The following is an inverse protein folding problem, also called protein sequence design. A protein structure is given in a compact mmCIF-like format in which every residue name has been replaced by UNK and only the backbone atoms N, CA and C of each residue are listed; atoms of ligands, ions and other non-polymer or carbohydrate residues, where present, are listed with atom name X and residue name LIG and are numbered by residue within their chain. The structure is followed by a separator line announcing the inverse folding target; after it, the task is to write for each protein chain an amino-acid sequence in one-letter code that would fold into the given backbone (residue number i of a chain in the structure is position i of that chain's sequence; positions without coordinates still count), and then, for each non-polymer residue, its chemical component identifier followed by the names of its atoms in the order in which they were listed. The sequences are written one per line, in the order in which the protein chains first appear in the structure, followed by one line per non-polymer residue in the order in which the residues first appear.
data_IF_708325164505
#
_entry.id   IF_708325164505
#
_cell.length_a   1.000
_cell.length_b   1.000
_cell.length_c   1.000
_cell.angle_alpha   90.00
_cell.angle_beta   90.00
_cell.angle_gamma   90.00
#
_symmetry.space_group_name_H-M   'P 1'
#
loop_
_entity.id
_entity.type
_entity.pdbx_description
1 polymer ?
#
# COMPACT_ATOMS: atom_id res chain seq x y z
N UNK A 1 36.53 20.67 -14.26
CA UNK A 1 36.96 18.90 -14.08
C UNK A 1 35.97 18.86 -12.22
N UNK A 2 36.90 19.49 -11.34
CA UNK A 2 36.52 20.10 -10.14
C UNK A 2 34.88 20.06 -9.98
N UNK A 3 34.38 20.88 -10.97
CA UNK A 3 32.68 21.25 -10.20
C UNK A 3 31.81 20.47 -10.61
N UNK A 4 32.37 19.36 -11.75
CA UNK A 4 31.25 18.70 -12.47
C UNK A 4 31.08 17.15 -11.49
N UNK A 5 32.39 16.99 -10.91
CA UNK A 5 32.45 15.78 -9.97
C UNK A 5 31.57 15.68 -8.37
N UNK A 6 31.60 17.51 -8.25
CA UNK A 6 30.68 17.48 -7.22
C UNK A 6 29.42 17.57 -6.97
N UNK A 7 28.94 17.89 -8.37
CA UNK A 7 27.33 17.66 -8.91
C UNK A 7 27.27 16.54 -8.56
N UNK A 8 27.51 15.86 -9.64
CA UNK A 8 27.60 14.36 -9.93
C UNK A 8 27.59 13.29 -8.52
N UNK A 9 28.77 13.98 -7.75
CA UNK A 9 28.74 12.86 -6.20
C UNK A 9 26.99 13.19 -5.78
N UNK A 10 27.12 14.79 -5.19
CA UNK A 10 25.91 15.09 -4.95
C UNK A 10 24.42 14.36 -5.28
N UNK A 11 24.77 14.03 -6.53
CA UNK A 11 23.09 13.86 -7.16
C UNK A 11 22.81 11.81 -6.91
N UNK A 12 23.83 11.67 -6.82
CA UNK A 12 24.51 9.71 -6.54
C UNK A 12 24.18 9.97 -5.25
N UNK A 13 24.78 10.27 -3.98
CA UNK A 13 24.32 10.22 -2.54
C UNK A 13 22.93 10.50 -2.20
N UNK A 14 22.16 11.62 -3.27
CA UNK A 14 20.97 11.15 -2.31
C UNK A 14 19.44 10.12 -3.47
N UNK A 15 20.15 9.47 -4.15
CA UNK A 15 20.04 8.57 -4.82
C UNK A 15 20.50 7.50 -3.86
N UNK A 16 21.40 6.96 -3.53
CA UNK A 16 22.07 6.08 -3.07
C UNK A 16 21.49 6.19 -1.23
N UNK A 17 21.23 7.50 -0.75
CA UNK A 17 20.50 7.48 0.77
C UNK A 17 18.81 7.14 0.62
N UNK A 18 18.16 7.12 -0.43
CA UNK A 18 16.75 6.93 -0.88
C UNK A 18 16.27 4.98 -0.14
N UNK A 19 15.21 4.91 0.80
CA UNK A 19 15.38 3.75 1.59
C UNK A 19 14.79 2.93 0.07
N UNK A 20 15.30 1.67 0.38
CA UNK A 20 14.49 0.28 -0.45
C UNK A 20 12.81 0.48 -0.70
N UNK A 21 12.74 0.27 -1.43
CA UNK A 21 10.90 0.62 -1.32
C UNK A 21 10.76 -0.95 -1.09
N UNK A 22 11.37 -1.97 -1.23
CA UNK A 22 10.76 -3.07 -0.49
C UNK A 22 11.19 -2.89 1.03
N UNK A 23 11.69 -2.09 1.80
CA UNK A 23 11.50 -2.20 3.24
C UNK A 23 10.98 -1.55 3.66
N UNK A 24 9.24 -1.25 3.07
CA UNK A 24 7.93 -0.15 3.33
C UNK A 24 6.93 -1.37 3.59
N UNK A 25 6.15 -1.18 4.72
CA UNK A 25 5.27 -2.02 5.25
C UNK A 25 4.30 -0.89 5.02
N UNK A 26 3.43 -1.32 3.53
CA UNK A 26 2.50 -0.77 3.30
C UNK A 26 1.33 -1.07 4.04
N UNK A 27 1.56 -2.00 4.73
CA UNK A 27 -0.05 -2.67 5.14
C UNK A 27 -0.32 -1.64 5.97
N UNK A 28 -1.95 -1.29 6.25
CA UNK A 28 -2.88 -0.56 6.33
C UNK A 28 -3.11 -0.78 7.84
N UNK A 29 -2.87 0.21 9.00
CA UNK A 29 -2.70 -0.19 10.28
C UNK A 29 -4.26 -0.23 10.80
N UNK A 30 -5.44 -0.32 9.95
CA UNK A 30 -6.78 -0.22 10.45
C UNK A 30 -7.69 -1.14 10.46
N UNK A 31 -7.10 -2.25 10.28
CA UNK A 31 -8.19 -3.57 9.89
C UNK A 31 -9.21 -3.84 11.36
N UNK A 32 -10.00 -4.47 11.01
CA UNK A 32 -11.55 -5.10 11.64
C UNK A 32 -10.96 -6.08 12.76
N UNK A 33 -11.41 -6.19 14.22
CA UNK A 33 -11.30 -7.44 14.58
C UNK A 33 -12.39 -8.56 14.57
N UNK A 34 -12.40 -9.47 14.32
CA UNK A 34 -13.54 -10.42 14.55
C UNK A 34 -13.47 -11.47 15.80
N UNK A 35 -14.76 -11.41 16.30
CA UNK A 35 -14.58 -12.54 17.71
C UNK A 35 -15.31 -13.63 16.97
N UNK A 36 -15.54 -14.62 17.50
CA UNK A 36 -15.96 -15.87 17.16
C UNK A 36 -16.22 -17.06 18.12
N UNK A 37 -17.47 -17.81 18.16
CA UNK A 37 -17.08 -18.45 19.31
C UNK A 37 -16.79 -19.88 18.73
N UNK A 38 -16.59 -21.22 19.47
CA UNK A 38 -16.26 -22.06 19.58
C UNK A 38 -16.41 -23.25 18.88
N UNK A 39 -17.65 -23.06 17.80
CA UNK A 39 -18.37 -23.67 16.80
C UNK A 39 -17.68 -22.90 15.27
N UNK A 40 -17.61 -22.03 15.46
CA UNK A 40 -16.61 -21.22 14.35
C UNK A 40 -18.00 -19.70 13.98
N UNK A 41 -18.96 -19.74 14.66
CA UNK A 41 -19.53 -18.48 14.29
C UNK A 41 -19.49 -17.06 14.53
N UNK A 42 -19.40 -16.13 13.44
CA UNK A 42 -19.15 -14.82 14.15
C UNK A 42 -19.72 -14.20 15.10
N UNK A 43 -19.49 -13.48 16.21
CA UNK A 43 -20.27 -13.49 17.07
C UNK A 43 -20.35 -11.56 16.99
N UNK A 44 -19.24 -11.05 17.17
CA UNK A 44 -18.90 -9.87 16.71
C UNK A 44 -17.74 -9.04 15.55
N UNK A 45 -17.91 -7.78 15.37
CA UNK A 45 -17.05 -7.23 14.78
C UNK A 45 -16.71 -5.84 15.67
N UNK A 46 -15.40 -6.11 16.10
CA UNK A 46 -14.93 -4.81 16.95
C UNK A 46 -14.35 -3.63 15.66
N UNK A 47 -14.81 -2.62 15.52
CA UNK A 47 -13.93 -1.68 15.26
C UNK A 47 -13.77 -0.59 15.98
N UNK A 48 -12.24 -0.02 15.70
CA UNK A 48 -12.25 1.24 16.25
C UNK A 48 -12.15 2.31 14.89
N UNK A 49 -12.60 3.54 15.24
CA UNK A 49 -12.68 4.62 14.44
C UNK A 49 -12.35 4.65 13.26
N UNK A 50 -10.88 4.81 13.26
CA UNK A 50 -9.56 4.24 12.50
C UNK A 50 -9.34 2.86 12.08
N UNK A 51 -10.18 1.82 12.61
CA UNK A 51 -10.18 0.38 11.96
C UNK A 51 -11.21 -0.50 11.48
N UNK A 52 -12.13 0.35 10.40
CA UNK A 52 -13.38 -0.35 10.16
C UNK A 52 -12.50 -0.82 8.46
N UNK A 53 -11.19 -0.98 8.36
CA UNK A 53 -11.02 -1.80 6.84
C UNK A 53 -11.59 -2.99 6.95
N UNK A 54 -11.47 -4.09 5.62
CA UNK A 54 -11.55 -5.69 6.01
C UNK A 54 -10.87 -6.12 4.44
N UNK A 55 -9.72 -6.55 4.60
CA UNK A 55 -8.61 -6.89 3.91
C UNK A 55 -9.95 -7.73 2.81
N UNK A 56 -9.06 -7.26 1.04
CA UNK A 56 -9.74 -8.34 0.16
C UNK A 56 -8.33 -8.29 -0.83
N UNK A 57 -8.52 -9.49 -1.31
CA UNK A 57 -7.24 -9.53 -2.71
C UNK A 57 -7.74 -9.23 -3.75
N UNK A 58 -6.90 -8.51 -4.48
CA UNK A 58 -7.19 -8.41 -6.08
C UNK A 58 -8.30 -9.26 -6.73
N UNK A 59 -8.42 -10.47 -6.62
CA UNK A 59 -9.15 -11.37 -7.31
C UNK A 59 -10.73 -11.10 -7.01
N UNK A 60 -11.28 -10.47 -5.81
CA UNK A 60 -12.28 -10.52 -5.15
C UNK A 60 -12.71 -9.02 -5.63
N UNK A 61 -12.16 -8.21 -6.20
CA UNK A 61 -12.85 -7.01 -6.31
C UNK A 61 -12.82 -7.04 -8.24
N UNK A 62 -14.40 -6.78 -8.37
CA UNK A 62 -14.87 -6.88 -9.71
C UNK A 62 -13.55 -5.56 -10.84
N UNK A 63 -13.07 -6.49 -11.73
CA UNK A 63 -12.68 -6.36 -12.75
C UNK A 63 -12.94 -4.98 -13.57
N UNK A 64 -14.26 -4.22 -13.38
CA UNK A 64 -14.99 -2.99 -14.32
C UNK A 64 -14.50 -2.08 -12.96
N UNK A 65 -14.57 -2.14 -11.56
CA UNK A 65 -13.80 -1.36 -10.53
C UNK A 65 -12.41 -1.68 -10.12
N UNK A 66 -11.94 -2.04 -10.90
CA UNK A 66 -10.23 -2.09 -10.72
C UNK A 66 -9.59 -1.12 -11.97
N UNK A 67 -10.58 -1.34 -13.28
CA UNK A 67 -9.90 -0.56 -14.31
C UNK A 67 -10.41 0.66 -14.06
N UNK A 68 -11.68 0.77 -13.42
CA UNK A 68 -12.55 2.08 -13.32
C UNK A 68 -11.18 3.66 -12.50
N UNK A 69 -10.91 2.65 -10.95
CA UNK A 69 -9.87 3.01 -10.46
C UNK A 69 -8.66 3.55 -11.21
N UNK A 70 -8.06 3.22 -11.73
CA UNK A 70 -6.45 2.96 -12.48
C UNK A 70 -7.13 3.91 -13.43
N UNK A 71 -8.01 4.28 -14.27
CA UNK A 71 -8.54 5.20 -15.14
C UNK A 71 -8.55 6.62 -14.50
N UNK A 72 -8.66 6.15 -13.59
CA UNK A 72 -9.27 7.73 -12.36
C UNK A 72 -7.59 8.13 -12.15
N UNK A 73 -7.28 7.56 -11.62
CA UNK A 73 -5.90 8.10 -10.26
C UNK A 73 -4.83 7.70 -11.45
N UNK A 74 -4.46 7.11 -12.63
CA UNK A 74 -3.01 6.89 -13.25
C UNK A 74 -3.48 6.23 -14.62
N UNK A 75 -3.33 6.92 -15.41
CA UNK A 75 -3.59 6.23 -17.17
C UNK A 75 -2.16 5.42 -17.47
N UNK A 76 -0.80 5.35 -16.75
CA UNK A 76 0.23 4.98 -16.99
C UNK A 76 0.39 3.42 -16.67
N UNK A 77 -0.47 3.18 -15.45
CA UNK A 77 -0.59 1.83 -14.56
C UNK A 77 -0.04 0.83 -14.86
N UNK A 78 -0.54 0.38 -16.37
CA UNK A 78 -0.22 -1.04 -16.80
C UNK A 78 0.86 -0.96 -18.09
N UNK A 79 1.74 0.32 -18.12
CA UNK A 79 3.08 0.07 -18.78
C UNK A 79 4.25 -0.32 -18.17
#
# INVERSE_FOLDING_TARGET
VVAGCIGIGAFRGIIDNAPDVDDVDISPLGYATFLYDGDGNQLRKLTAPSSNRLPVSIEQIPADLQHAVVAIEDERFYE
#
